data_IF_557570249907
#
_entry.id   IF_557570249907
#
_cell.length_a   1.000
_cell.length_b   1.000
_cell.length_c   1.000
_cell.angle_alpha   90.00
_cell.angle_beta   90.00
_cell.angle_gamma   90.00
#
_symmetry.space_group_name_H-M   'P 1'
#
loop_
_entity.id
_entity.type
_entity.pdbx_description
1 polymer ?
#
# COMPACT_ATOMS: atom_id res chain seq x y z
N UNK A 1 -21.10 1.72 60.98
CA UNK A 1 -21.74 1.36 59.88
C UNK A 1 -22.45 0.43 59.71
N UNK A 2 -23.60 0.63 58.75
CA UNK A 2 -24.48 -0.47 58.29
C UNK A 2 -24.00 -1.46 57.19
N UNK A 3 -23.95 -2.61 57.63
CA UNK A 3 -23.32 -3.71 56.81
C UNK A 3 -23.18 -3.88 55.53
N UNK A 4 -24.53 -3.21 54.79
CA UNK A 4 -24.26 -2.68 53.06
C UNK A 4 -23.50 -1.57 52.90
N UNK A 5 -23.15 -0.57 53.88
CA UNK A 5 -22.04 0.54 53.26
C UNK A 5 -20.88 -0.05 53.29
N UNK A 6 -20.73 -0.93 54.36
CA UNK A 6 -19.44 -1.43 54.47
C UNK A 6 -18.78 -2.53 53.08
N UNK A 7 -19.98 -3.38 52.66
CA UNK A 7 -19.88 -4.05 51.69
C UNK A 7 -19.62 -2.92 50.34
N UNK A 8 -21.04 -2.56 49.98
CA UNK A 8 -20.39 -1.19 48.56
C UNK A 8 -18.99 -0.98 49.06
N UNK A 9 -18.58 -0.12 50.08
CA UNK A 9 -16.94 0.73 50.58
C UNK A 9 -16.08 -0.63 49.78
N UNK A 10 -15.95 -1.80 50.25
CA UNK A 10 -15.31 -2.81 50.38
C UNK A 10 -15.11 -3.53 49.18
N UNK A 11 -16.17 -3.34 48.30
CA UNK A 11 -16.35 -4.10 46.42
C UNK A 11 -16.02 -2.87 45.82
N UNK A 12 -16.44 -1.62 46.02
CA UNK A 12 -15.68 -0.60 45.37
C UNK A 12 -14.16 -0.28 45.62
N UNK A 13 -13.62 -0.32 46.42
CA UNK A 13 -11.88 -0.81 47.04
C UNK A 13 -11.19 -2.15 45.95
N UNK A 14 -11.83 -2.58 46.17
CA UNK A 14 -11.54 -4.24 45.26
C UNK A 14 -11.23 -4.17 44.02
N UNK A 15 -12.62 -3.47 43.30
CA UNK A 15 -12.70 -2.83 41.41
C UNK A 15 -11.46 -1.97 41.61
N UNK A 16 -11.41 -0.43 41.94
CA UNK A 16 -10.39 -0.15 42.12
C UNK A 16 -8.85 -0.79 41.90
N UNK A 17 -8.54 -1.37 42.82
CA UNK A 17 -7.28 -2.50 42.85
C UNK A 17 -7.18 -2.74 41.99
N UNK A 18 -8.30 -3.94 41.26
CA UNK A 18 -8.14 -4.75 40.09
C UNK A 18 -8.23 -3.62 39.07
N UNK A 19 -8.31 -3.07 38.81
CA UNK A 19 -7.68 -1.89 38.12
C UNK A 19 -6.68 -1.31 38.16
N UNK A 20 -5.96 -1.01 39.21
CA UNK A 20 -5.33 -0.51 39.26
C UNK A 20 -3.89 -1.81 38.72
N UNK A 21 -3.79 -2.77 39.34
CA UNK A 21 -3.25 -3.95 39.06
C UNK A 21 -3.77 -4.16 37.43
N UNK A 22 -4.64 -3.83 36.63
CA UNK A 22 -4.86 -4.15 35.11
C UNK A 22 -4.05 -3.25 34.67
N UNK A 23 -4.23 -1.72 34.93
CA UNK A 23 -3.26 -0.90 34.14
C UNK A 23 -1.62 -1.30 34.09
N UNK A 24 -1.06 -2.17 35.40
CA UNK A 24 0.59 -2.58 35.82
C UNK A 24 0.69 -3.66 34.57
N UNK A 25 -0.64 -4.53 34.04
CA UNK A 25 -0.14 -5.98 33.34
C UNK A 25 -0.28 -5.53 31.90
N UNK A 26 0.78 -5.78 31.31
CA UNK A 26 0.99 -5.53 29.89
C UNK A 26 0.82 -6.85 29.41
N UNK A 27 0.50 -6.68 28.28
CA UNK A 27 -0.36 -7.91 27.08
C UNK A 27 0.09 -7.62 25.62
N UNK A 28 0.43 -9.02 25.26
CA UNK A 28 0.68 -9.24 23.98
C UNK A 28 0.38 -8.53 22.79
N UNK A 29 -0.84 -7.69 22.94
CA UNK A 29 -1.72 -6.91 21.92
C UNK A 29 -1.68 -5.65 21.45
N UNK A 30 -1.91 -4.80 20.36
CA UNK A 30 -2.17 -4.19 19.62
C UNK A 30 -3.56 -3.54 19.05
N UNK A 31 -3.61 -2.57 19.46
CA UNK A 31 -4.92 -1.51 19.17
C UNK A 31 -4.70 -1.41 17.46
N UNK A 32 -5.87 -1.42 16.61
CA UNK A 32 -6.09 -0.87 15.60
C UNK A 32 -7.51 -0.09 15.42
N UNK A 33 -7.59 1.27 15.10
CA UNK A 33 -8.35 2.03 15.26
C UNK A 33 -8.88 3.08 13.24
N UNK A 34 -9.82 3.09 13.32
CA UNK A 34 -10.30 4.35 12.03
C UNK A 34 -9.09 5.36 12.07
N UNK A 35 -8.28 5.33 11.05
CA UNK A 35 -7.56 6.13 10.58
C UNK A 35 -8.25 7.59 10.16
N UNK A 36 -7.30 8.66 9.73
CA UNK A 36 -7.52 10.02 8.99
C UNK A 36 -8.01 9.70 7.65
N UNK A 37 -9.17 10.12 6.59
CA UNK A 37 -9.19 10.40 5.65
C UNK A 37 -8.36 11.47 4.63
N UNK A 38 -8.12 10.97 3.33
CA UNK A 38 -7.47 12.40 2.87
C UNK A 38 -8.48 12.60 1.45
N UNK A 39 -8.33 13.39 1.09
CA UNK A 39 -9.33 13.83 -0.31
C UNK A 39 -8.21 13.86 -1.31
N UNK A 40 -7.66 13.23 -2.24
CA UNK A 40 -6.81 12.98 -3.42
C UNK A 40 -7.15 14.35 -4.32
N UNK A 41 -7.82 14.81 -4.25
CA UNK A 41 -8.43 16.03 -5.17
C UNK A 41 -8.20 17.44 -4.77
N UNK A 42 -8.38 17.39 -3.43
CA UNK A 42 -7.85 18.33 -2.22
C UNK A 42 -6.33 18.95 -1.80
N UNK A 43 -6.57 19.83 -0.90
CA UNK A 43 -5.16 19.75 -0.15
C UNK A 43 -5.24 19.20 1.12
N UNK A 44 -3.53 18.93 1.69
CA UNK A 44 -3.62 18.04 3.02
C UNK A 44 -2.54 19.58 3.18
N UNK A 45 -2.51 19.64 4.96
CA UNK A 45 -1.73 20.68 5.61
C UNK A 45 -1.01 21.96 5.08
N UNK A 46 -2.07 22.38 3.21
CA UNK A 46 -1.93 23.67 2.55
C UNK A 46 -1.08 23.42 1.31
N UNK A 47 -1.20 22.39 1.22
CA UNK A 47 -0.52 21.85 -0.49
C UNK A 47 -1.57 20.58 -0.98
N UNK A 48 -1.50 20.99 -2.23
CA UNK A 48 -2.45 19.78 -2.92
C UNK A 48 -1.36 18.43 -2.51
N UNK A 49 -2.58 17.55 -2.49
CA UNK A 49 -2.15 16.20 -2.71
C UNK A 49 -1.51 16.01 -3.99
N UNK A 50 -2.41 16.15 -4.99
CA UNK A 50 -1.65 15.80 -6.65
C UNK A 50 -1.13 16.75 -6.79
N UNK A 51 0.38 17.05 -7.36
CA UNK A 51 0.82 18.38 -8.28
C UNK A 51 1.20 17.53 -9.43
N UNK A 52 0.91 18.30 -10.53
CA UNK A 52 0.83 17.65 -12.05
C UNK A 52 1.42 19.04 -12.73
N UNK A 53 3.08 18.86 -13.31
CA UNK A 53 3.45 19.87 -13.77
C UNK A 53 3.94 19.22 -15.23
N UNK A 54 4.14 20.26 -16.39
CA UNK A 54 4.00 19.88 -17.47
C UNK A 54 3.06 18.91 -18.19
N UNK A 55 2.06 19.30 -17.68
CA UNK A 55 0.85 18.35 -18.62
C UNK A 55 -0.21 19.94 -18.23
N UNK A 56 -1.56 19.52 -18.59
CA UNK A 56 -2.41 20.55 -18.64
C UNK A 56 -3.36 19.80 -17.39
N UNK A 57 -4.22 20.03 -16.63
CA UNK A 57 -4.66 19.79 -15.71
C UNK A 57 -5.81 20.24 -16.14
N UNK A 58 -7.07 19.74 -15.09
CA UNK A 58 -8.49 20.16 -15.08
C UNK A 58 -9.09 20.57 -13.41
N UNK A 59 -10.11 21.26 -13.02
CA UNK A 59 -10.58 21.64 -11.92
C UNK A 59 -11.65 20.25 -11.74
N UNK A 60 -11.29 19.55 -10.29
CA UNK A 60 -11.94 18.79 -10.07
C UNK A 60 -13.37 19.07 -9.14
N UNK A 61 -13.97 18.24 -8.56
CA UNK A 61 -14.65 18.95 -7.55
C UNK A 61 -15.46 17.17 -7.10
N UNK A 62 -16.03 17.97 -5.46
CA UNK A 62 -16.30 16.55 -4.59
C UNK A 62 -15.10 16.15 -3.94
N UNK A 63 -15.59 14.78 -3.35
CA UNK A 63 -14.49 13.90 -2.60
C UNK A 63 -14.14 12.71 -3.25
N UNK A 64 -12.92 12.37 -3.58
CA UNK A 64 -11.93 11.05 -3.81
C UNK A 64 -11.31 10.74 -2.32
N UNK A 65 -11.25 10.55 -1.32
CA UNK A 65 -10.77 10.11 -0.11
C UNK A 65 -10.57 8.51 0.03
N UNK A 66 -9.30 8.79 -0.02
CA UNK A 66 -8.27 7.74 1.20
C UNK A 66 -8.27 7.73 1.83
N UNK A 67 -8.26 6.02 2.59
CA UNK A 67 -8.57 6.13 3.60
C UNK A 67 -7.61 5.09 4.55
N UNK A 68 -7.14 5.41 5.62
CA UNK A 68 -6.03 5.06 6.63
C UNK A 68 -6.50 4.00 8.04
N UNK A 69 -5.69 3.66 8.46
CA UNK A 69 -5.88 3.01 9.98
C UNK A 69 -4.59 3.25 10.71
N UNK A 70 -4.93 3.74 11.98
CA UNK A 70 -3.92 3.79 13.35
C UNK A 70 -3.54 2.67 13.91
N UNK A 71 -2.74 2.72 14.25
CA UNK A 71 -2.33 1.09 14.53
C UNK A 71 -0.85 1.70 15.61
N UNK A 72 -1.16 0.44 17.15
CA UNK A 72 0.40 1.27 17.76
C UNK A 72 1.13 0.87 17.67
N UNK A 73 2.00 1.74 17.85
CA UNK A 73 3.53 1.82 17.35
C UNK A 73 4.07 0.11 18.19
N UNK A 74 5.07 -0.42 17.30
CA UNK A 74 5.78 -1.52 17.74
C UNK A 74 6.06 -1.68 19.13
N UNK A 75 6.66 -0.80 19.50
CA UNK A 75 6.81 -0.70 20.98
C UNK A 75 6.53 -0.65 21.52
N UNK A 76 5.54 -0.05 21.43
CA UNK A 76 4.35 0.53 22.65
C UNK A 76 3.75 -0.92 23.16
N UNK A 77 3.45 -1.31 24.55
CA UNK A 77 2.93 -2.22 25.29
C UNK A 77 1.94 -1.77 26.05
N UNK A 78 0.68 -2.58 25.44
CA UNK A 78 -0.63 -2.60 25.95
C UNK A 78 -1.16 -2.84 27.10
N UNK A 79 -1.39 -2.59 28.05
CA UNK A 79 -1.58 -2.62 29.53
C UNK A 79 -3.08 -3.77 29.37
N UNK A 80 -3.40 -4.43 30.03
CA UNK A 80 -5.01 -5.30 30.00
C UNK A 80 -6.19 -4.68 30.08
N UNK A 81 -6.18 -2.82 30.49
CA UNK A 81 -7.57 -2.16 30.90
C UNK A 81 -7.45 -1.90 29.65
N UNK A 82 -6.55 -1.41 28.26
CA UNK A 82 -6.97 -0.74 27.28
C UNK A 82 -7.01 -2.31 26.47
N UNK A 83 -6.59 -3.34 26.43
CA UNK A 83 -6.96 -4.12 26.11
C UNK A 83 -8.56 -4.83 26.19
N UNK A 84 -9.27 -4.92 27.01
CA UNK A 84 -10.46 -4.75 27.46
C UNK A 84 -11.26 -3.90 26.98
N UNK A 85 -10.92 -2.41 27.45
CA UNK A 85 -11.73 -1.59 26.43
C UNK A 85 -11.61 -1.97 24.99
N UNK A 86 -10.48 -1.82 24.47
CA UNK A 86 -10.38 -2.01 22.65
C UNK A 86 -11.30 -3.09 22.15
N UNK A 87 -11.33 -4.11 22.71
CA UNK A 87 -12.17 -5.15 22.53
C UNK A 87 -13.65 -4.82 22.71
N UNK A 88 -13.83 -3.87 23.64
CA UNK A 88 -15.75 -3.44 23.91
C UNK A 88 -15.75 -2.14 22.96
N UNK A 89 -15.01 -2.04 22.51
CA UNK A 89 -15.24 -1.00 21.91
C UNK A 89 -15.66 -1.02 20.15
N UNK A 90 -16.77 -0.89 19.48
CA UNK A 90 -16.96 -1.21 18.35
C UNK A 90 -16.09 -1.10 17.14
N UNK A 91 -15.56 0.49 17.18
CA UNK A 91 -14.88 1.13 16.38
C UNK A 91 -13.20 0.70 16.22
N UNK A 92 -13.13 -0.16 17.75
CA UNK A 92 -11.42 -0.37 17.53
C UNK A 92 -11.26 -2.21 17.24
N UNK A 93 -9.97 -2.25 16.98
CA UNK A 93 -9.67 -3.93 16.96
C UNK A 93 -8.49 -4.30 17.71
N UNK A 94 -8.49 -5.26 18.82
CA UNK A 94 -7.35 -5.55 19.38
C UNK A 94 -6.76 -6.81 18.73
N UNK A 95 -5.79 -7.07 18.29
CA UNK A 95 -5.08 -8.13 17.63
C UNK A 95 -4.02 -8.52 18.60
N UNK A 96 -3.42 -9.57 18.15
CA UNK A 96 -2.24 -9.90 18.44
C UNK A 96 -0.99 -9.47 17.76
N UNK A 97 0.09 -8.76 18.71
CA UNK A 97 0.78 -8.02 18.47
C UNK A 97 2.05 -8.22 17.45
N UNK A 98 2.51 -9.77 17.35
CA UNK A 98 2.98 -10.65 16.65
C UNK A 98 2.19 -10.66 14.89
N UNK A 99 0.99 -10.27 15.10
CA UNK A 99 0.24 -10.63 13.72
C UNK A 99 0.44 -9.04 12.92
N UNK A 100 0.54 -7.63 13.58
CA UNK A 100 1.18 -6.37 13.14
C UNK A 100 2.61 -6.48 12.92
N UNK A 101 3.53 -7.26 13.96
CA UNK A 101 4.64 -7.12 14.00
C UNK A 101 5.37 -8.38 14.34
N UNK A 102 5.42 -9.47 13.31
CA UNK A 102 6.02 -10.25 12.63
C UNK A 102 7.55 -10.33 13.36
N UNK A 103 7.99 -11.40 14.15
CA UNK A 103 9.62 -11.56 13.97
C UNK A 103 10.11 -10.21 14.93
N UNK A 104 9.50 -9.74 16.13
CA UNK A 104 9.87 -8.80 16.19
C UNK A 104 10.73 -7.76 15.62
N UNK A 105 9.98 -7.48 14.65
CA UNK A 105 10.15 -6.11 13.77
C UNK A 105 10.05 -4.69 15.00
N UNK A 106 11.27 -3.72 14.92
CA UNK A 106 11.43 -2.93 15.42
C UNK A 106 10.29 -1.33 15.07
N UNK A 107 10.03 -0.87 15.35
CA UNK A 107 9.71 0.70 14.77
C UNK A 107 9.85 1.54 13.88
N UNK A 108 11.29 1.77 13.85
CA UNK A 108 12.33 1.73 12.54
C UNK A 108 12.00 0.89 11.66
N UNK A 109 12.16 -0.28 11.53
CA UNK A 109 11.90 -1.15 10.38
C UNK A 109 10.54 -1.18 9.75
N UNK A 110 9.21 -1.30 10.41
CA UNK A 110 8.38 -1.57 9.98
C UNK A 110 7.89 0.32 9.65
N UNK A 111 8.40 1.45 9.66
CA UNK A 111 8.28 2.31 9.53
C UNK A 111 8.82 2.59 8.09
N UNK A 112 10.55 2.53 7.82
CA UNK A 112 11.24 1.95 6.89
C UNK A 112 10.44 0.89 5.80
N UNK A 113 9.69 0.14 5.89
CA UNK A 113 8.88 -0.71 4.95
C UNK A 113 7.87 -0.12 4.79
N UNK A 114 7.24 0.69 5.94
CA UNK A 114 5.72 1.21 5.22
C UNK A 114 5.88 2.78 4.30
N UNK A 115 7.33 2.86 4.47
CA UNK A 115 7.44 4.07 3.60
C UNK A 115 8.06 3.64 2.49
N UNK A 116 8.09 2.27 2.40
CA UNK A 116 8.90 1.94 0.91
C UNK A 116 7.85 1.50 0.32
N UNK A 117 6.94 0.46 0.52
CA UNK A 117 5.44 0.30 0.16
C UNK A 117 4.48 1.37 -0.09
N UNK A 118 5.02 2.65 0.08
CA UNK A 118 3.95 3.35 0.00
C UNK A 118 4.44 4.33 -0.96
N UNK A 119 5.59 4.31 -1.18
CA UNK A 119 6.16 4.96 -2.81
C UNK A 119 6.13 4.41 -4.04
N UNK A 120 6.12 2.52 -3.55
CA UNK A 120 6.10 1.79 -4.99
C UNK A 120 4.00 1.77 -5.27
N UNK A 121 3.68 2.17 -3.78
CA UNK A 121 2.06 2.45 -4.26
C UNK A 121 2.11 3.45 -5.03
N UNK A 122 2.70 5.03 -4.86
CA UNK A 122 2.78 5.64 -5.81
C UNK A 122 3.49 5.74 -7.28
N UNK A 123 4.15 4.81 -7.41
CA UNK A 123 4.33 4.80 -9.09
C UNK A 123 3.56 4.29 -9.45
N UNK A 124 3.32 2.83 -8.66
CA UNK A 124 1.90 1.93 -10.01
C UNK A 124 1.21 2.86 -10.05
N UNK A 125 0.25 3.60 -9.17
CA UNK A 125 -0.49 4.48 -9.21
C UNK A 125 -0.83 5.52 -10.21
N UNK A 126 0.61 6.07 -10.59
CA UNK A 126 0.72 6.97 -11.82
C UNK A 126 1.16 6.10 -13.11
N UNK A 127 1.59 4.52 -12.84
CA UNK A 127 1.46 4.22 -14.01
C UNK A 127 0.44 3.64 -14.41
N UNK A 128 -0.47 3.28 -13.67
CA UNK A 128 -2.10 2.68 -13.81
C UNK A 128 -2.41 3.55 -14.17
N UNK A 129 -2.98 5.22 -13.62
CA UNK A 129 -3.34 5.99 -14.22
C UNK A 129 -2.80 6.93 -15.83
N UNK A 130 -2.04 6.78 -16.19
CA UNK A 130 -1.26 6.73 -16.83
C UNK A 130 -1.46 5.96 -18.34
N UNK A 131 -1.31 4.48 -18.13
CA UNK A 131 -1.56 3.54 -19.11
C UNK A 131 -3.36 3.65 -19.66
N UNK A 132 -4.05 3.92 -18.01
CA UNK A 132 -5.88 4.09 -18.49
C UNK A 132 -5.97 5.11 -19.35
N UNK A 133 -5.27 6.29 -19.44
CA UNK A 133 -5.46 7.52 -20.31
C UNK A 133 -4.22 7.18 -21.94
N UNK A 134 -4.12 5.94 -22.37
CA UNK A 134 -3.12 5.82 -23.53
C UNK A 134 -2.13 6.50 -23.40
N UNK A 135 -1.68 7.16 -22.46
CA UNK A 135 -0.50 7.83 -22.32
C UNK A 135 1.16 6.75 -21.82
N UNK A 136 2.34 6.81 -22.65
CA UNK A 136 3.13 6.13 -22.80
C UNK A 136 3.95 6.29 -21.17
N UNK A 137 3.93 5.32 -20.93
CA UNK A 137 5.26 4.78 -19.78
C UNK A 137 6.47 4.34 -20.27
N UNK A 138 7.74 4.76 -20.17
CA UNK A 138 8.27 3.86 -20.09
C UNK A 138 8.76 2.74 -18.89
N UNK A 139 9.22 1.71 -18.96
CA UNK A 139 9.37 0.77 -17.75
C UNK A 139 10.70 -0.15 -17.97
N UNK A 140 11.46 -0.37 -17.26
CA UNK A 140 12.54 -1.15 -16.96
C UNK A 140 12.48 -1.84 -15.52
N UNK A 141 13.69 -3.07 -15.78
CA UNK A 141 13.51 -4.04 -14.70
C UNK A 141 15.28 -3.71 -14.13
N UNK A 142 15.30 -2.97 -12.95
CA UNK A 142 16.24 -2.51 -12.26
C UNK A 142 16.66 -3.47 -11.16
N UNK A 143 17.64 -3.38 -10.32
CA UNK A 143 18.28 -4.06 -9.64
C UNK A 143 17.98 -2.52 -8.64
N UNK A 144 16.86 -3.53 -7.70
CA UNK A 144 16.64 -2.31 -6.61
C UNK A 144 17.57 -2.41 -5.38
N UNK A 145 17.68 -3.51 -4.76
CA UNK A 145 18.76 -3.58 -3.82
C UNK A 145 19.72 -4.59 -3.79
N UNK A 146 20.80 -4.74 -3.67
CA UNK A 146 22.14 -5.41 -3.56
C UNK A 146 22.32 -5.73 -1.85
N UNK A 147 21.90 -7.27 -1.24
CA UNK A 147 22.00 -7.43 -0.30
C UNK A 147 23.90 -7.75 -0.01
N UNK A 148 24.21 -6.94 1.38
CA UNK A 148 25.41 -6.90 1.62
C UNK A 148 25.68 -8.07 2.16
N UNK A 149 26.97 -8.84 1.62
CA UNK A 149 27.68 -9.79 2.14
C UNK A 149 28.01 -10.93 0.88
N UNK A 150 26.51 -10.47 -0.03
CA UNK A 150 26.06 -11.38 -1.04
C UNK A 150 27.29 -11.26 -2.25
N UNK A 151 27.24 -12.44 -3.55
CA UNK A 151 27.73 -12.47 -4.49
C UNK A 151 28.04 -11.48 -5.78
N UNK A 152 26.68 -10.45 -5.47
CA UNK A 152 26.26 -9.03 -6.07
C UNK A 152 26.94 -7.95 -5.84
N UNK A 153 27.28 -8.33 -4.30
CA UNK A 153 28.14 -6.89 -3.84
C UNK A 153 29.45 -6.36 -4.56
N UNK A 154 29.93 -4.97 -4.94
CA UNK A 154 30.42 -4.29 -6.00
C UNK A 154 30.45 -4.89 -6.90
N UNK A 155 29.31 -5.41 -7.38
CA UNK A 155 29.50 -5.90 -8.85
C UNK A 155 28.02 -5.44 -9.75
N UNK A 156 27.10 -5.13 -9.11
CA UNK A 156 25.84 -4.97 -9.70
C UNK A 156 25.70 -3.81 -8.22
N UNK A 157 25.06 -2.54 -8.83
CA UNK A 157 24.57 -1.83 -7.85
C UNK A 157 23.07 -0.97 -8.08
N UNK A 158 22.15 -0.86 -7.22
CA UNK A 158 21.25 0.06 -7.00
C UNK A 158 20.81 0.69 -8.22
N UNK A 159 19.56 0.81 -8.94
CA UNK A 159 19.09 1.54 -10.04
C UNK A 159 20.20 0.83 -11.71
N UNK A 160 20.67 -0.04 -11.22
CA UNK A 160 21.07 -0.40 -12.45
C UNK A 160 19.73 -1.44 -13.69
N UNK A 161 19.56 -1.63 -14.41
CA UNK A 161 19.05 -1.50 -15.49
C UNK A 161 19.51 -2.99 -15.71
N UNK A 162 17.97 -4.05 -15.54
CA UNK A 162 18.74 -5.31 -16.09
C UNK A 162 18.18 -5.55 -17.33
N UNK A 163 19.07 -5.96 -18.69
CA UNK A 163 18.28 -6.06 -20.25
C UNK A 163 17.76 -7.54 -20.40
N UNK A 164 18.91 -8.50 -19.51
CA UNK A 164 19.05 -9.82 -20.03
C UNK A 164 19.69 -10.50 -18.85
N UNK A 165 19.44 -11.83 -18.48
CA UNK A 165 19.81 -12.97 -17.87
C UNK A 165 20.23 -14.13 -18.98
N UNK A 166 22.02 -14.75 -19.00
CA UNK A 166 21.93 -15.32 -19.70
C UNK A 166 22.01 -15.26 -21.42
N UNK A 167 21.75 -14.01 -22.10
CA UNK A 167 21.38 -13.66 -23.37
C UNK A 167 19.90 -13.90 -22.89
N UNK A 168 19.24 -14.14 -22.20
CA UNK A 168 17.38 -14.14 -22.16
C UNK A 168 17.02 -12.68 -21.61
N UNK A 169 15.91 -12.48 -22.90
CA UNK A 169 15.30 -10.86 -22.02
C UNK A 169 14.69 -10.80 -21.12
N UNK A 170 14.79 -10.10 -19.90
CA UNK A 170 14.26 -9.60 -19.05
C UNK A 170 13.03 -8.50 -19.46
N UNK A 171 11.82 -8.81 -18.87
CA UNK A 171 10.41 -8.26 -18.93
C UNK A 171 9.98 -7.73 -17.85
N UNK A 172 10.05 -8.46 -16.63
CA UNK A 172 8.90 -8.17 -15.52
C UNK A 172 10.47 -8.55 -14.11
N UNK A 173 10.08 -8.31 -13.01
CA UNK A 173 11.37 -7.99 -11.81
C UNK A 173 11.13 -9.91 -11.83
N UNK A 174 10.02 -11.07 -11.92
CA UNK A 174 9.96 -12.47 -11.82
C UNK A 174 10.89 -12.88 -12.57
N UNK A 175 11.05 -12.55 -13.46
CA UNK A 175 12.16 -13.21 -14.99
C UNK A 175 13.62 -13.13 -14.28
N UNK A 176 13.93 -12.65 -13.33
CA UNK A 176 15.06 -12.19 -13.19
C UNK A 176 15.26 -13.51 -12.41
N UNK A 177 14.25 -13.97 -10.51
CA UNK A 177 14.75 -14.92 -10.24
C UNK A 177 14.20 -16.25 -10.94
N UNK A 178 13.21 -16.13 -11.86
CA UNK A 178 13.61 -17.66 -12.11
C UNK A 178 14.31 -17.59 -13.45
N UNK A 179 15.03 -16.76 -14.14
CA UNK A 179 16.63 -17.43 -14.70
C UNK A 179 17.61 -17.52 -13.75
N UNK A 180 17.50 -16.90 -12.66
CA UNK A 180 18.96 -17.50 -11.60
C UNK A 180 18.64 -19.06 -10.69
N UNK A 181 17.06 -19.31 -10.78
CA UNK A 181 17.24 -20.68 -9.98
C UNK A 181 16.82 -21.12 -10.92
N UNK A 182 17.19 -21.25 -12.72
CA UNK A 182 17.63 -22.29 -12.96
C UNK A 182 19.08 -22.73 -13.24
N UNK A 183 19.79 -22.25 -12.63
CA UNK A 183 21.23 -22.28 -12.38
C UNK A 183 20.93 -23.06 -10.63
N UNK A 184 22.26 -24.21 -10.74
CA UNK A 184 22.89 -24.84 -9.57
C UNK A 184 23.76 -23.53 -8.86
N UNK A 185 23.79 -23.80 -7.40
CA UNK A 185 24.46 -22.87 -6.60
C UNK A 185 25.92 -23.19 -6.60
N UNK A 186 26.94 -22.44 -7.07
CA UNK A 186 27.94 -22.42 -7.59
C UNK A 186 28.75 -22.24 -8.89
N UNK A 187 27.27 -22.52 -9.87
CA UNK A 187 27.36 -21.99 -11.21
C UNK A 187 27.10 -20.57 -11.06
N UNK A 188 27.81 -20.20 -12.85
CA UNK A 188 28.01 -18.61 -13.42
C UNK A 188 26.77 -18.11 -14.16
N UNK A 189 26.39 -17.14 -13.85
CA UNK A 189 25.06 -16.02 -13.91
C UNK A 189 25.39 -15.24 -14.71
N UNK A 190 25.41 -14.70 -15.71
CA UNK A 190 25.73 -13.11 -16.89
C UNK A 190 24.68 -12.75 -16.74
N UNK A 191 24.74 -11.35 -16.05
CA UNK A 191 23.82 -9.97 -15.99
C UNK A 191 23.99 -9.25 -17.21
N UNK A 192 23.29 -8.79 -18.23
CA UNK A 192 23.37 -7.76 -19.47
C UNK A 192 22.80 -6.67 -18.55
N UNK A 193 23.59 -5.62 -18.13
CA UNK A 193 22.88 -4.31 -17.89
C UNK A 193 23.17 -3.03 -18.14
N UNK A 194 22.58 -2.08 -17.95
CA UNK A 194 23.01 -0.84 -18.48
C UNK A 194 23.23 0.18 -17.05
N UNK A 195 24.52 0.46 -16.68
CA UNK A 195 24.52 1.08 -15.78
C UNK A 195 23.71 2.15 -15.19
N UNK A 196 23.46 2.32 -14.12
CA UNK A 196 22.54 3.17 -13.16
C UNK A 196 22.62 4.99 -14.00
N UNK A 197 24.03 4.86 -14.08
CA UNK A 197 24.30 6.58 -14.49
C UNK A 197 24.19 6.86 -16.14
N UNK A 198 24.31 5.64 -16.60
CA UNK A 198 23.75 5.61 -18.33
C UNK A 198 22.48 5.78 -18.17
N UNK A 199 21.42 5.08 -17.53
CA UNK A 199 20.25 5.09 -17.76
C UNK A 199 19.93 6.67 -17.11
N UNK A 200 20.45 7.17 -16.31
CA UNK A 200 19.89 8.40 -15.63
C UNK A 200 20.39 9.28 -17.00
N UNK A 201 21.69 9.43 -17.78
CA UNK A 201 22.20 10.17 -18.71
C UNK A 201 20.69 10.50 -19.76
N UNK A 202 20.43 9.08 -20.08
CA UNK A 202 19.98 8.67 -21.37
C UNK A 202 18.70 9.34 -20.76
N UNK A 203 18.01 9.39 -19.84
CA UNK A 203 16.89 9.71 -19.23
C UNK A 203 16.51 11.32 -19.23
N UNK A 204 17.35 11.89 -18.60
CA UNK A 204 17.94 13.28 -18.70
C UNK A 204 18.01 13.59 -20.16
N UNK A 205 18.26 13.07 -20.98
CA UNK A 205 18.56 13.33 -22.23
C UNK A 205 17.16 12.86 -23.41
N UNK A 206 15.91 12.72 -23.07
CA UNK A 206 15.26 11.80 -23.25
C UNK A 206 15.58 10.99 -25.04
N UNK A 207 16.91 9.84 -24.31
CA UNK A 207 17.18 8.77 -25.38
C UNK A 207 16.76 7.39 -24.35
N UNK A 208 16.98 6.46 -25.52
CA UNK A 208 17.29 5.11 -24.86
C UNK A 208 18.99 5.05 -24.59
N UNK A 209 19.07 4.46 -23.45
CA UNK A 209 19.73 4.01 -22.96
C UNK A 209 20.77 2.46 -23.62
N UNK A 210 21.96 2.97 -24.36
CA UNK A 210 22.29 1.76 -25.80
C UNK A 210 23.82 0.72 -24.65
N UNK A 211 24.41 1.47 -24.02
CA UNK A 211 25.85 1.20 -23.58
C UNK A 211 25.55 0.06 -22.35
N UNK A 212 25.66 -0.97 -22.67
CA UNK A 212 25.39 -2.42 -21.95
C UNK A 212 26.96 -2.79 -21.39
N UNK A 213 26.70 -3.28 -20.55
CA UNK A 213 27.94 -4.27 -19.97
C UNK A 213 27.22 -5.91 -19.32
N UNK A 214 28.14 -6.93 -19.47
CA UNK A 214 27.91 -8.05 -18.72
C UNK A 214 28.58 -8.12 -17.29
N UNK A 215 27.99 -8.36 -16.51
CA UNK A 215 28.90 -8.68 -15.19
C UNK A 215 28.18 -10.23 -15.07
N UNK A 216 29.01 -11.06 -14.84
CA UNK A 216 29.18 -12.50 -14.41
C UNK A 216 29.35 -12.67 -12.87
N UNK A 217 28.31 -13.16 -12.14
CA UNK A 217 28.44 -13.14 -10.26
C UNK A 217 28.04 -15.18 -11.12
N UNK A 218 28.95 -15.55 -9.64
CA UNK A 218 29.06 -17.21 -9.30
C UNK A 218 28.00 -16.75 -8.70
N UNK A 219 26.82 -17.98 -8.26
CA UNK A 219 25.22 -18.10 -7.14
C UNK A 219 26.31 -18.69 -6.39
N UNK A 220 25.30 -18.13 -5.27
CA UNK A 220 25.60 -18.57 -3.73
C UNK A 220 24.18 -19.85 -3.46
N UNK A 221 24.21 -20.44 -2.27
CA UNK A 221 22.85 -21.20 -2.10
C UNK A 221 22.42 -20.33 -1.11
N UNK A 222 20.97 -20.72 -1.09
CA UNK A 222 19.64 -19.93 -0.19
C UNK A 222 19.57 -21.42 0.39
N UNK A 223 19.19 -21.40 1.08
CA UNK A 223 18.60 -22.72 2.08
C UNK A 223 17.04 -22.19 2.73
N UNK A 224 16.79 -21.32 2.28
CA UNK A 224 14.87 -21.10 2.75
C UNK A 224 14.05 -22.19 2.40
N UNK A 225 13.09 -22.47 3.21
CA UNK A 225 12.43 -23.95 3.19
C UNK A 225 13.08 -25.44 3.00
N UNK A 226 14.05 -25.68 3.33
CA UNK A 226 15.30 -27.02 2.50
C UNK A 226 15.14 -27.09 1.63
N UNK A 227 15.09 -25.85 0.70
CA UNK A 227 15.32 -26.31 -0.84
C UNK A 227 16.42 -25.45 -1.11
N UNK A 228 17.27 -26.11 -1.11
CA UNK A 228 18.97 -25.27 -2.17
C UNK A 228 18.59 -24.89 -3.50
N UNK A 229 18.15 -23.40 -3.41
CA UNK A 229 17.96 -22.93 -4.43
C UNK A 229 19.62 -21.84 -4.58
N UNK A 230 20.17 -21.40 -6.40
CA UNK A 230 20.65 -20.55 -6.50
C UNK A 230 20.28 -18.78 -6.30
N UNK A 231 21.20 -18.44 -5.68
CA UNK A 231 21.10 -17.05 -5.81
C UNK A 231 22.09 -16.44 -5.90
N UNK A 232 21.80 -14.86 -6.21
CA UNK A 232 22.82 -13.89 -6.11
C UNK A 232 22.88 -12.72 -5.51
N UNK A 233 21.54 -12.27 -4.59
CA UNK A 233 21.93 -11.65 -3.71
C UNK A 233 21.58 -10.24 -3.85
N UNK A 234 20.27 -10.10 -4.64
CA UNK A 234 20.00 -9.02 -5.37
C UNK A 234 18.23 -8.95 -5.27
N UNK A 235 17.35 -7.83 -4.96
CA UNK A 235 16.25 -8.03 -5.43
C UNK A 235 16.15 -6.95 -6.72
N UNK A 236 15.80 -7.48 -7.35
CA UNK A 236 14.87 -7.15 -8.83
C UNK A 236 13.65 -6.13 -8.93
N UNK A 237 13.25 -5.23 -9.11
CA UNK A 237 11.98 -3.92 -9.21
C UNK A 237 12.04 -3.39 -10.83
N UNK A 238 11.06 -2.85 -10.80
CA UNK A 238 10.47 -1.88 -11.91
C UNK A 238 10.62 -0.68 -11.54
N UNK A 239 11.61 0.35 -12.57
CA UNK A 239 11.60 1.70 -12.66
C UNK A 239 11.01 2.15 -13.66
N UNK A 240 10.52 3.43 -13.45
CA UNK A 240 9.38 4.24 -14.86
C UNK A 240 9.88 5.34 -14.49
N UNK A 241 9.77 5.97 -16.65
CA UNK A 241 9.67 7.40 -16.34
C UNK A 241 8.30 7.92 -16.90
N UNK A 242 7.81 8.90 -16.50
CA UNK A 242 7.16 9.83 -17.02
C UNK A 242 7.08 11.21 -17.67
N UNK A 243 6.29 11.05 -18.57
CA UNK A 243 6.40 12.40 -19.81
C UNK A 243 6.65 13.90 -19.40
N UNK A 244 5.56 13.83 -18.20
CA UNK A 244 5.49 15.00 -17.07
C UNK A 244 5.68 14.68 -15.78
N UNK A 245 5.67 15.67 -15.26
CA UNK A 245 6.01 15.35 -12.95
C UNK A 245 4.49 15.46 -12.64
N UNK A 246 4.45 14.31 -11.79
CA UNK A 246 3.33 14.05 -10.68
C UNK A 246 3.88 13.96 -10.08
N UNK A 247 3.36 14.49 -8.96
CA UNK A 247 4.23 14.37 -7.24
C UNK A 247 3.01 14.20 -6.55
N UNK A 248 3.14 13.20 -5.90
CA UNK A 248 1.87 13.00 -4.39
C UNK A 248 2.47 13.64 -2.92
N UNK A 249 1.92 14.37 -2.71
CA UNK A 249 2.09 14.85 -1.24
C UNK A 249 1.28 14.53 -0.04
N UNK A 250 2.58 13.40 0.65
CA UNK A 250 1.35 13.05 1.91
C UNK A 250 3.05 12.39 2.68
N UNK A 251 3.19 13.20 3.44
CA UNK A 251 4.35 13.07 4.29
C UNK A 251 3.76 11.78 5.38
N UNK A 252 2.52 11.95 6.02
CA UNK A 252 2.23 11.29 7.50
C UNK A 252 1.41 10.29 7.58
N UNK A 253 1.88 9.50 6.00
CA UNK A 253 0.82 7.91 5.56
C UNK A 253 1.96 7.01 4.78
N UNK A 254 1.57 5.93 5.20
CA UNK A 254 2.05 4.38 4.73
C UNK A 254 1.94 3.38 4.64
N UNK A 255 2.24 2.43 3.60
CA UNK A 255 1.71 1.32 3.12
C UNK A 255 0.73 1.46 2.13
N UNK A 256 0.71 0.29 1.42
CA UNK A 256 0.31 0.37 -0.34
C UNK A 256 -0.93 0.52 -0.33
N UNK A 257 -2.10 0.91 0.62
CA UNK A 257 -3.65 0.81 0.42
C UNK A 257 -3.64 1.89 0.04
N UNK A 258 -3.16 3.34 -0.99
CA UNK A 258 -3.71 3.73 -1.14
C UNK A 258 -4.01 4.37 -2.74
N UNK A 259 -3.43 3.68 -3.18
CA UNK A 259 -3.11 3.12 -4.55
C UNK A 259 -3.69 3.37 -5.80
N UNK A 260 -4.71 2.84 -5.20
CA UNK A 260 -6.21 2.94 -6.06
C UNK A 260 -7.03 3.98 -6.31
N UNK A 261 -6.56 5.10 -4.78
CA UNK A 261 -7.40 6.34 -5.04
C UNK A 261 -6.76 7.39 -5.07
N UNK A 262 -5.01 7.50 -5.58
CA UNK A 262 -4.40 7.90 -5.89
C UNK A 262 -4.27 7.78 -7.32
N UNK A 263 -4.30 6.65 -7.98
CA UNK A 263 -4.53 6.62 -9.48
C UNK A 263 -6.04 7.62 -9.98
N UNK A 264 -6.84 7.22 -9.45
CA UNK A 264 -8.15 7.39 -9.94
C UNK A 264 -8.42 9.13 -9.67
N UNK A 265 -7.36 9.55 -8.67
CA UNK A 265 -7.23 11.45 -8.73
C UNK A 265 -6.07 11.76 -9.69
N UNK A 266 -5.54 11.06 -10.39
CA UNK A 266 -4.57 11.76 -11.11
C UNK A 266 -5.28 12.04 -12.40
N UNK A 267 -6.12 10.40 -12.74
CA UNK A 267 -6.70 10.19 -13.81
C UNK A 267 -7.73 11.65 -13.84
N UNK A 268 -8.64 12.00 -12.68
CA UNK A 268 -9.50 13.28 -12.95
C UNK A 268 -9.25 14.04 -13.37
N UNK A 269 -7.64 14.31 -12.54
CA UNK A 269 -6.75 16.07 -13.00
C UNK A 269 -6.56 16.00 -14.26
N UNK A 270 -6.58 14.70 -15.11
CA UNK A 270 -5.43 14.63 -16.54
C UNK A 270 -7.43 14.89 -17.40
N UNK A 271 -8.40 14.59 -16.70
CA UNK A 271 -9.46 14.38 -17.93
C UNK A 271 -10.63 15.78 -17.87
N UNK A 272 -11.06 15.61 -18.86
CA UNK A 272 -12.28 17.21 -18.35
C UNK A 272 -13.33 16.25 -17.80
N UNK A 273 -14.07 17.26 -16.97
CA UNK A 273 -15.00 16.76 -15.80
C UNK A 273 -14.87 16.14 -14.52
N UNK A 274 -15.42 15.95 -13.79
CA UNK A 274 -15.33 15.10 -12.51
C UNK A 274 -15.40 13.97 -12.07
N UNK A 275 -15.02 12.90 -12.19
CA UNK A 275 -14.95 11.66 -11.40
C UNK A 275 -16.30 11.46 -10.79
N UNK A 276 -16.14 11.70 -9.61
CA UNK A 276 -17.55 11.93 -8.55
C UNK A 276 -18.51 12.86 -8.60
N UNK A 277 -18.93 13.36 -9.76
CA UNK A 277 -19.97 14.39 -9.89
C UNK A 277 -20.04 15.54 -8.40
N UNK A 278 -19.27 15.49 -8.04
CA UNK A 278 -19.24 16.47 -6.53
C UNK A 278 -19.88 15.57 -5.50
N UNK A 279 -20.46 14.23 -5.35
CA UNK A 279 -20.44 12.96 -4.40
C UNK A 279 -19.06 12.82 -3.48
N UNK A 280 -19.35 12.45 -2.55
CA UNK A 280 -18.32 12.11 -1.60
C UNK A 280 -18.10 10.39 -1.42
N UNK A 281 -17.46 10.26 -2.06
CA UNK A 281 -16.87 8.95 -2.61
C UNK A 281 -15.26 8.50 -1.89
N UNK A 282 -15.69 7.39 -0.99
CA UNK A 282 -13.89 7.23 -0.71
C UNK A 282 -13.79 5.79 -0.85
N UNK A 283 -12.54 5.18 -0.69
CA UNK A 283 -12.47 4.10 -1.04
C UNK A 283 -10.71 3.39 -0.43
N UNK A 284 -10.06 2.32 -0.71
CA UNK A 284 -8.85 2.32 -0.27
C UNK A 284 -8.44 0.35 -1.61
N UNK A 285 -7.60 0.31 -1.66
CA UNK A 285 -6.97 -0.70 -2.38
C UNK A 285 -5.53 -0.89 -3.08
N UNK A 286 -4.53 -1.67 -3.01
CA UNK A 286 -3.66 -1.57 -3.41
C UNK A 286 -3.75 -1.58 -5.21
N UNK A 287 -2.91 -1.20 -6.33
CA UNK A 287 -2.52 -1.46 -7.38
C UNK A 287 -1.84 -1.30 -8.06
N UNK A 288 -1.58 -2.21 -9.31
CA UNK A 288 -0.52 -2.37 -9.49
C UNK A 288 -0.40 -1.69 -11.01
N UNK A 289 0.99 -2.24 -11.82
CA UNK A 289 1.18 -1.71 -12.82
C UNK A 289 0.15 -1.93 -14.27
N UNK A 290 -0.87 -2.90 -14.06
CA UNK A 290 -1.79 -3.39 -15.05
C UNK A 290 -2.95 -2.96 -14.72
N UNK A 291 -3.26 -1.80 -13.26
CA UNK A 291 -4.61 -1.00 -13.11
C UNK A 291 -5.09 -2.45 -12.36
N UNK A 292 -4.90 -3.82 -11.63
CA UNK A 292 -5.53 -4.66 -10.98
C UNK A 292 -5.35 -3.95 -9.70
N UNK A 293 -6.61 -4.37 -8.67
CA UNK A 293 -6.93 -4.28 -7.76
C UNK A 293 -6.55 -4.79 -6.68
N UNK A 294 -5.80 -4.53 -5.24
CA UNK A 294 -5.46 -5.79 -4.75
C UNK A 294 -6.08 -5.40 -3.51
N UNK A 295 -6.05 -6.75 -2.36
CA UNK A 295 -6.42 -6.40 -0.54
C UNK A 295 -6.26 -5.32 -0.35
N UNK A 296 -6.22 -5.14 0.78
CA UNK A 296 -5.66 -4.56 2.32
C UNK A 296 -6.05 -4.73 3.31
N UNK A 297 -5.44 -4.23 4.35
CA UNK A 297 -5.58 -4.80 6.25
C UNK A 297 -6.70 -3.57 6.35
N UNK A 298 -7.75 -4.32 7.55
CA UNK A 298 -8.02 -3.25 7.80
C UNK A 298 -9.55 -3.17 7.36
N UNK A 299 -9.98 -3.57 6.38
CA UNK A 299 -11.01 -3.06 5.80
C UNK A 299 -12.48 -2.24 7.00
N UNK A 300 -12.70 -2.61 7.67
CA UNK A 300 -13.52 -2.07 8.47
C UNK A 300 -13.83 -1.01 9.26
N UNK A 301 -12.32 -1.00 9.87
CA UNK A 301 -12.07 0.31 10.71
C UNK A 301 -12.06 1.76 9.22
N UNK A 302 -11.87 1.32 7.86
CA UNK A 302 -11.52 1.94 6.87
C UNK A 302 -12.88 2.47 6.23
N UNK A 303 -13.95 1.78 6.57
CA UNK A 303 -15.50 1.90 5.85
C UNK A 303 -15.77 2.78 7.11
N UNK A 304 -15.60 2.33 8.17
CA UNK A 304 -16.08 2.96 9.49
C UNK A 304 -15.62 4.82 9.24
N UNK A 305 -14.11 4.77 9.71
CA UNK A 305 -13.41 6.16 8.82
C UNK A 305 -14.01 6.68 7.96
N UNK A 306 -14.51 6.32 6.95
CA UNK A 306 -14.62 6.72 5.70
C UNK A 306 -16.34 7.76 6.27
N UNK A 307 -17.24 6.41 6.83
CA UNK A 307 -18.58 7.34 6.97
C UNK A 307 -18.29 8.20 7.76
N UNK A 308 -17.79 8.02 8.97
CA UNK A 308 -17.45 9.52 9.77
C UNK A 308 -17.64 10.49 9.49
N UNK A 309 -16.75 10.37 7.90
CA UNK A 309 -16.70 11.78 6.66
C UNK A 309 -17.30 12.36 6.20
N UNK A 310 -18.84 11.51 6.04
CA UNK A 310 -19.56 11.65 5.23
C UNK A 310 -19.91 10.91 3.46
N UNK A 311 -18.84 10.08 3.55
CA UNK A 311 -18.64 9.24 2.69
C UNK A 311 -20.27 8.49 2.29
N UNK A 312 -20.70 8.78 0.98
CA UNK A 312 -21.88 7.79 0.65
C UNK A 312 -21.54 6.67 0.18
N UNK A 313 -20.36 6.50 -0.69
CA UNK A 313 -20.13 5.40 -1.80
C UNK A 313 -18.42 4.80 -0.67
N UNK A 314 -17.96 3.64 -1.50
CA UNK A 314 -16.67 3.55 -0.64
C UNK A 314 -16.34 2.07 -1.51
N UNK A 315 -15.50 2.53 -2.44
CA UNK A 315 -14.65 1.37 -3.51
C UNK A 315 -14.10 0.85 -2.70
N UNK A 316 -13.84 -0.86 -2.87
CA UNK A 316 -13.83 -1.83 -2.16
C UNK A 316 -13.19 -2.79 -2.47
N UNK A 317 -12.14 -3.37 -2.66
CA UNK A 317 -11.28 -4.36 -3.32
C UNK A 317 -12.14 -5.26 -3.38
N UNK A 318 -11.87 -6.30 -4.58
CA UNK A 318 -12.79 -7.31 -4.47
C UNK A 318 -12.54 -8.49 -3.40
N UNK A 319 -11.67 -8.63 -3.15
CA UNK A 319 -11.08 -9.59 -2.13
C UNK A 319 -11.43 -9.26 -0.81
N UNK A 320 -11.65 -7.90 -0.50
CA UNK A 320 -12.05 -7.30 0.72
C UNK A 320 -13.92 -7.60 0.87
N UNK A 321 -14.44 -7.46 -0.25
CA UNK A 321 -15.84 -7.55 0.10
C UNK A 321 -16.58 -8.37 1.32
N UNK A 322 -15.98 -9.69 1.21
CA UNK A 322 -16.80 -10.43 2.11
C UNK A 322 -16.66 -9.86 3.36
N UNK A 323 -15.39 -9.44 4.02
CA UNK A 323 -15.32 -9.04 5.12
C UNK A 323 -16.10 -7.87 5.55
N UNK A 324 -16.29 -7.08 4.65
CA UNK A 324 -16.45 -5.59 4.83
C UNK A 324 -18.01 -5.37 4.43
N UNK A 325 -18.81 -6.43 3.92
CA UNK A 325 -20.00 -6.72 3.94
C UNK A 325 -20.42 -7.27 5.27
N UNK A 326 -19.72 -7.71 5.71
CA UNK A 326 -20.39 -8.22 7.44
C UNK A 326 -20.62 -6.86 8.63
N UNK A 327 -20.14 -6.15 8.42
CA UNK A 327 -20.37 -4.69 9.30
C UNK A 327 -19.90 -3.55 8.69
N UNK A 328 -21.14 -3.50 7.63
CA UNK A 328 -21.36 -2.09 6.84
C UNK A 328 -21.80 -0.96 7.71
N UNK A 329 -20.99 -0.15 7.70
CA UNK A 329 -21.65 1.31 8.56
C UNK A 329 -22.97 2.10 7.80
N UNK A 330 -24.02 2.19 8.66
CA UNK A 330 -25.07 3.08 8.18
C UNK A 330 -25.21 3.83 6.89
N UNK A 331 -25.68 3.92 5.73
CA UNK A 331 -25.99 5.13 4.86
C UNK A 331 -24.48 4.75 4.15
N UNK A 332 -23.90 3.98 3.93
CA UNK A 332 -22.35 3.49 3.36
C UNK A 332 -22.97 2.78 2.17
N UNK A 333 -22.38 2.77 0.77
CA UNK A 333 -22.80 1.73 -0.23
C UNK A 333 -21.29 1.31 -0.30
N UNK A 334 -21.15 -0.17 -0.24
CA UNK A 334 -19.91 -0.62 -0.16
C UNK A 334 -19.99 -1.65 -2.25
N UNK A 335 -18.77 -0.81 -3.24
CA UNK A 335 -18.82 -1.03 -4.32
C UNK A 335 -17.80 -1.69 -4.38
N UNK A 336 -17.68 -2.78 -5.11
CA UNK A 336 -16.70 -4.08 -5.62
C UNK A 336 -16.01 -3.51 -6.55
N UNK A 337 -14.64 -3.40 -6.41
CA UNK A 337 -13.81 -3.45 -7.88
C UNK A 337 -12.87 -3.69 -7.56
N UNK A 338 -12.40 -4.55 -8.75
CA UNK A 338 -10.78 -5.31 -9.10
C UNK A 338 -9.94 -4.56 -10.05
N UNK A 339 -10.40 -3.78 -10.24
CA UNK A 339 -9.69 -2.79 -11.78
C UNK A 339 -9.77 -1.76 -11.92
N UNK A 340 -8.98 -1.03 -12.06
CA UNK A 340 -9.26 0.67 -12.40
C UNK A 340 -10.52 1.20 -13.10
N UNK A 341 -10.41 0.04 -14.19
CA UNK A 341 -11.51 0.10 -15.09
C UNK A 341 -13.20 0.05 -14.19
N UNK A 342 -13.30 -0.82 -13.08
CA UNK A 342 -14.50 -0.95 -12.93
C UNK A 342 -14.19 0.07 -11.82
N UNK A 343 -13.60 0.58 -10.90
CA UNK A 343 -13.56 2.04 -10.37
C UNK A 343 -14.35 3.16 -10.96
N UNK A 344 -13.71 3.16 -12.21
CA UNK A 344 -13.77 4.45 -13.22
C UNK A 344 -15.40 3.88 -14.00
N UNK A 345 -15.75 3.11 -14.12
CA UNK A 345 -17.03 2.68 -14.33
C UNK A 345 -18.57 2.37 -13.44
N UNK A 346 -17.89 2.38 -12.24
CA UNK A 346 -18.95 2.94 -10.48
C UNK A 346 -18.83 4.06 -10.65
N UNK A 347 -17.65 5.39 -10.61
CA UNK A 347 -18.01 6.67 -10.15
C UNK A 347 -19.19 7.16 -11.47
N UNK A 348 -18.27 6.62 -12.47
CA UNK A 348 -19.61 7.08 -13.61
C UNK A 348 -20.91 7.01 -13.54
N UNK A 349 -21.31 5.73 -12.95
CA UNK A 349 -22.85 5.55 -12.86
C UNK A 349 -23.11 6.50 -10.98
N UNK A 350 -22.35 6.33 -10.43
CA UNK A 350 -22.42 7.24 -8.61
C UNK A 350 -22.65 9.19 -9.80
N UNK A 351 -21.65 9.22 -10.66
CA UNK A 351 -21.91 10.62 -10.88
C UNK A 351 -23.94 11.20 -12.04
N UNK A 352 -24.29 9.44 -12.21
CA UNK A 352 -25.07 9.80 -12.85
C UNK A 352 -26.34 9.88 -12.19
N UNK A 353 -26.15 9.23 -11.42
CA UNK A 353 -26.99 8.83 -10.36
C UNK A 353 -27.78 7.37 -10.70
N UNK A 354 -26.84 6.58 -11.38
CA UNK A 354 -27.55 5.71 -11.68
C UNK A 354 -26.99 4.31 -11.06
N UNK A 355 -26.94 4.56 -9.91
CA UNK A 355 -26.95 3.40 -8.42
C UNK A 355 -27.14 2.22 -8.26
N UNK A 356 -28.45 2.01 -9.00
CA UNK A 356 -28.85 0.40 -9.33
C UNK A 356 -27.99 -0.52 -10.13
N UNK A 357 -27.79 -0.32 -10.56
CA UNK A 357 -26.33 -1.09 -11.43
C UNK A 357 -24.85 -1.68 -10.38
N UNK A 358 -24.65 -0.92 -9.53
CA UNK A 358 -23.28 -0.39 -8.90
C UNK A 358 -23.19 -2.20 -8.53
N UNK A 359 -21.99 -2.71 -8.54
CA UNK A 359 -21.75 -3.31 -8.27
C UNK A 359 -20.89 -3.99 -6.92
N UNK A 360 -22.32 -4.37 -5.50
CA UNK A 360 -21.93 -4.82 -4.38
C UNK A 360 -21.61 -5.66 -3.60
N UNK A 361 -21.13 -4.90 -2.67
CA UNK A 361 -20.08 -6.07 -1.98
C UNK A 361 -21.35 -7.20 -1.24
N UNK A 362 -21.23 -8.76 -1.21
CA UNK A 362 -21.86 -9.49 -0.17
C UNK A 362 -20.97 -10.47 0.52
N UNK A 363 -21.66 -10.46 1.41
CA UNK A 363 -21.13 -11.55 2.67
C UNK A 363 -20.31 -12.70 2.17
N UNK A 364 -20.60 -13.42 1.01
CA UNK A 364 -20.25 -14.46 0.15
C UNK A 364 -19.38 -13.96 -0.91
N UNK A 365 -18.88 -12.55 -0.89
CA UNK A 365 -17.67 -12.17 -1.89
C UNK A 365 -18.47 -11.37 -3.15
#
# INVERSE_FOLDING_TARGET
MPRRTATMLASTLMLIALLCAGVLINVPYSEMSPGPTVNTLGDHDGEPVLQISGHKTYTTSGHLNMTTVRVTSADYKMNLVEAVYGWLSHDNKVVPHDTLYPDGKTEQQSTQENAEEFSESQESAKVAALKELDVPVKSWVIVSTVLKGSPSEGRLHAGDVIKAVDGTAVKQPADVATLVTKHKPGEKVVFTVVPAKEQAAAVKANKTATKTQNVTITTATSDDSGQKRAIVGISAGTDHTFPFSIDIKLADVGGPSAGLMFSLGIYDKLTPGSLTGGKFVAGTGTIDDDGKVGPIGGISLKTIGARSKGAQYFLTPADNCAEAAKDTPGGLTLVKVKTIDDALGALKDIRSGDTGALPKCTTKG
#
